data_IF_080767675012
#
_entry.id   IF_080767675012
#
_cell.length_a   1.000
_cell.length_b   1.000
_cell.length_c   1.000
_cell.angle_alpha   90.00
_cell.angle_beta   90.00
_cell.angle_gamma   90.00
#
_symmetry.space_group_name_H-M   'P 1'
#
loop_
_entity.id
_entity.type
_entity.pdbx_description
1 polymer ?
#
# COMPACT_ATOMS: atom_id res chain seq x y z
N UNK A 1 5.28 18.11 -41.66
CA UNK A 1 5.82 16.30 -41.77
C UNK A 1 6.54 16.48 -43.34
N UNK A 2 7.76 15.65 -43.19
CA UNK A 2 8.21 15.38 -44.39
C UNK A 2 7.73 15.41 -45.56
N UNK A 3 7.03 15.51 -47.02
CA UNK A 3 6.35 14.67 -48.34
C UNK A 3 7.13 13.12 -48.50
N UNK A 4 8.50 13.52 -48.26
CA UNK A 4 9.12 12.30 -48.71
C UNK A 4 8.41 10.87 -47.62
N UNK A 5 7.83 11.04 -46.24
CA UNK A 5 8.15 10.32 -45.46
C UNK A 5 6.42 9.72 -45.87
N UNK A 6 5.41 10.29 -46.25
CA UNK A 6 3.92 10.04 -47.23
C UNK A 6 4.43 8.83 -48.01
N UNK A 7 5.14 9.23 -49.28
CA UNK A 7 5.78 8.06 -50.26
C UNK A 7 6.25 7.00 -49.32
N UNK A 8 6.91 7.31 -48.89
CA UNK A 8 7.63 6.05 -48.11
C UNK A 8 6.45 5.06 -47.16
N UNK A 9 5.51 5.51 -46.24
CA UNK A 9 4.38 5.22 -45.60
C UNK A 9 3.71 4.17 -46.82
N UNK A 10 3.30 4.59 -47.96
CA UNK A 10 2.57 4.09 -49.10
C UNK A 10 3.05 3.45 -49.59
N UNK A 11 4.58 3.05 -49.23
CA UNK A 11 5.07 1.71 -49.88
C UNK A 11 5.58 0.72 -48.69
N UNK A 12 5.55 1.37 -47.68
CA UNK A 12 5.82 -0.03 -45.73
C UNK A 12 5.11 0.54 -45.02
N UNK A 13 4.00 0.58 -44.54
CA UNK A 13 3.41 1.06 -43.44
C UNK A 13 3.64 0.54 -42.05
N UNK A 14 4.46 -0.50 -41.89
CA UNK A 14 5.31 -0.69 -40.76
C UNK A 14 6.07 0.34 -39.99
N UNK A 15 6.69 1.20 -41.24
CA UNK A 15 7.74 2.30 -40.86
C UNK A 15 6.82 3.53 -40.16
N UNK A 16 5.35 3.57 -39.89
CA UNK A 16 4.84 4.76 -39.43
C UNK A 16 5.01 4.38 -37.45
N UNK A 17 4.64 3.04 -36.96
CA UNK A 17 5.03 2.84 -36.09
C UNK A 17 6.44 2.92 -35.04
N UNK A 18 7.26 2.68 -36.17
CA UNK A 18 8.58 2.46 -36.12
C UNK A 18 9.44 3.74 -35.29
N UNK A 19 8.82 5.13 -36.04
CA UNK A 19 8.54 6.73 -36.39
C UNK A 19 8.08 7.27 -35.24
N UNK A 20 6.51 6.85 -34.05
CA UNK A 20 6.09 6.83 -33.02
C UNK A 20 7.13 6.83 -32.03
N UNK A 21 7.99 5.98 -32.15
CA UNK A 21 9.40 5.88 -31.21
C UNK A 21 10.68 6.58 -31.27
N UNK A 22 10.58 7.45 -32.15
CA UNK A 22 12.03 8.14 -32.84
C UNK A 22 11.45 9.71 -32.39
N UNK A 23 11.86 10.00 -30.91
CA UNK A 23 12.15 11.34 -30.48
C UNK A 23 12.76 12.76 -31.20
N UNK A 24 14.11 11.50 -31.27
CA UNK A 24 15.36 11.99 -32.02
C UNK A 24 15.13 12.97 -33.48
N UNK A 25 14.43 12.39 -34.46
CA UNK A 25 13.57 12.42 -35.51
C UNK A 25 15.08 12.06 -36.68
N UNK A 26 15.92 10.81 -36.32
CA UNK A 26 16.98 10.68 -36.86
C UNK A 26 16.87 9.46 -37.81
N UNK A 27 15.28 8.59 -37.11
CA UNK A 27 14.90 7.54 -37.97
C UNK A 27 13.94 8.10 -39.47
N UNK A 28 13.47 9.01 -39.19
CA UNK A 28 12.44 9.86 -39.97
C UNK A 28 13.73 10.46 -40.98
N UNK A 29 14.68 10.67 -40.27
CA UNK A 29 15.72 11.27 -41.30
C UNK A 29 16.55 10.13 -42.73
N UNK A 30 16.54 9.01 -41.72
CA UNK A 30 17.05 8.12 -42.89
C UNK A 30 16.10 7.24 -43.53
N UNK A 31 14.76 7.26 -43.58
CA UNK A 31 13.84 7.15 -44.57
C UNK A 31 13.23 8.13 -45.35
N UNK A 32 13.78 9.34 -45.13
CA UNK A 32 13.77 10.87 -45.80
C UNK A 32 14.68 10.75 -46.75
N UNK A 33 16.05 10.70 -46.68
CA UNK A 33 17.48 10.17 -47.18
C UNK A 33 17.03 9.26 -48.16
N UNK A 34 16.48 7.56 -47.84
CA UNK A 34 16.74 6.76 -48.85
C UNK A 34 15.73 7.08 -50.01
N UNK A 35 14.34 7.24 -49.60
CA UNK A 35 13.64 7.95 -50.71
C UNK A 35 14.37 9.24 -51.50
N UNK A 36 15.01 9.78 -51.20
CA UNK A 36 15.71 10.96 -51.99
C UNK A 36 16.65 10.30 -52.90
N UNK A 37 17.82 9.46 -52.31
CA UNK A 37 18.74 8.93 -52.74
C UNK A 37 18.32 7.74 -54.13
N UNK A 38 17.22 6.86 -53.48
CA UNK A 38 16.43 5.93 -54.75
C UNK A 38 15.47 6.86 -56.14
N UNK A 39 15.10 7.85 -55.66
CA UNK A 39 14.25 8.69 -56.75
C UNK A 39 14.87 9.81 -57.28
N UNK A 40 16.03 10.27 -57.00
CA UNK A 40 16.76 11.18 -57.05
C UNK A 40 16.04 12.67 -57.92
N UNK A 41 14.99 13.05 -56.98
CA UNK A 41 14.22 13.61 -56.40
C UNK A 41 13.61 14.21 -54.95
N UNK A 42 13.28 15.69 -54.84
CA UNK A 42 13.06 16.17 -53.33
C UNK A 42 11.75 16.03 -53.25
N UNK A 43 10.92 16.21 -54.63
CA UNK A 43 9.10 16.15 -54.97
C UNK A 43 8.71 15.03 -54.45
N UNK A 44 7.80 15.23 -53.72
CA UNK A 44 6.83 13.95 -53.30
C UNK A 44 6.12 13.35 -54.71
N UNK A 45 5.43 14.59 -55.50
CA UNK A 45 4.69 13.49 -56.52
C UNK A 45 5.09 12.88 -57.47
N UNK A 46 6.91 13.94 -57.73
CA UNK A 46 7.69 13.35 -58.34
C UNK A 46 8.46 11.60 -58.42
N UNK A 47 8.46 11.82 -56.91
CA UNK A 47 9.28 10.45 -56.42
C UNK A 47 7.92 9.28 -56.41
N UNK A 48 6.58 9.52 -56.22
CA UNK A 48 5.53 8.90 -56.31
C UNK A 48 5.37 8.30 -57.73
N UNK A 49 5.35 9.25 -58.65
CA UNK A 49 5.31 9.25 -60.23
C UNK A 49 6.45 8.11 -60.37
N UNK A 50 7.72 8.39 -60.51
CA UNK A 50 9.21 7.61 -60.19
C UNK A 50 8.62 6.28 -60.32
N UNK A 51 8.16 6.03 -59.44
CA UNK A 51 7.71 4.92 -58.30
C UNK A 51 6.50 3.76 -59.11
N UNK A 52 5.90 4.73 -59.79
CA UNK A 52 4.59 3.97 -60.14
C UNK A 52 4.94 3.68 -61.53
N UNK A 53 6.37 4.61 -62.47
CA UNK A 53 6.46 4.27 -64.01
C UNK A 53 7.85 2.93 -64.24
N UNK A 54 8.31 3.24 -62.54
CA UNK A 54 9.84 2.06 -62.59
C UNK A 54 9.64 1.54 -61.72
N UNK A 55 9.51 -0.16 -61.96
CA UNK A 55 8.87 -1.09 -60.99
C UNK A 55 10.74 -1.76 -60.46
N UNK A 56 11.79 -1.22 -61.30
CA UNK A 56 13.41 -1.57 -60.60
C UNK A 56 13.43 -0.82 -59.29
N UNK A 57 13.20 1.04 -59.60
CA UNK A 57 13.63 1.73 -58.06
C UNK A 57 12.52 1.54 -57.63
N UNK A 58 11.39 1.34 -57.44
CA UNK A 58 9.84 0.69 -56.43
C UNK A 58 10.72 -0.42 -55.45
N UNK A 59 11.62 -1.94 -56.46
CA UNK A 59 11.65 -2.56 -55.45
C UNK A 59 13.19 -2.63 -54.72
N UNK A 60 14.06 -1.34 -55.26
CA UNK A 60 15.17 -0.93 -54.61
C UNK A 60 14.65 -0.28 -53.38
N UNK A 61 13.59 0.61 -53.80
CA UNK A 61 13.30 1.52 -52.47
C UNK A 61 12.10 0.55 -51.57
N UNK A 62 11.61 -0.40 -51.52
CA UNK A 62 11.46 -1.10 -50.89
C UNK A 62 12.14 -1.97 -50.32
N UNK A 63 13.10 -2.51 -50.35
CA UNK A 63 14.15 -3.20 -50.45
C UNK A 63 15.17 -2.05 -48.65
N UNK A 64 15.20 -1.03 -49.07
CA UNK A 64 15.90 -0.28 -48.98
C UNK A 64 15.05 0.25 -47.27
N UNK A 65 13.97 0.33 -47.36
CA UNK A 65 13.16 0.73 -46.51
C UNK A 65 12.98 -0.75 -45.12
N UNK A 66 12.89 -1.70 -45.79
CA UNK A 66 12.62 -3.32 -45.19
C UNK A 66 13.92 -3.24 -44.47
N UNK A 67 15.07 -3.34 -44.77
CA UNK A 67 16.47 -3.06 -44.03
C UNK A 67 16.45 -1.81 -42.32
N UNK A 68 16.11 -1.02 -43.04
CA UNK A 68 15.65 1.16 -42.05
C UNK A 68 14.85 -0.19 -41.23
N UNK A 69 13.58 -0.66 -41.38
CA UNK A 69 13.29 -0.78 -40.76
C UNK A 69 13.08 -1.99 -39.60
N UNK A 70 14.10 -3.48 -40.35
CA UNK A 70 14.40 -4.25 -39.61
C UNK A 70 15.65 -4.04 -38.62
N UNK A 71 16.64 -3.12 -38.79
CA UNK A 71 17.74 -2.92 -38.12
C UNK A 71 17.37 -1.90 -37.07
N UNK A 72 15.64 -0.80 -37.40
CA UNK A 72 15.59 -0.01 -36.12
C UNK A 72 14.84 -0.84 -34.83
N UNK A 73 13.81 -2.08 -35.43
CA UNK A 73 13.36 -2.75 -34.79
C UNK A 73 14.14 -3.42 -33.86
N UNK A 74 15.43 -4.42 -34.37
CA UNK A 74 16.40 -4.75 -33.46
C UNK A 74 16.96 -4.06 -32.69
N UNK A 75 17.34 -2.68 -32.81
CA UNK A 75 17.92 -1.42 -31.80
C UNK A 75 17.12 -1.60 -30.51
N UNK A 76 15.45 -0.97 -31.15
CA UNK A 76 14.29 -1.10 -30.26
C UNK A 76 14.49 -2.50 -29.11
N UNK A 77 14.65 -3.79 -29.88
CA UNK A 77 14.75 -4.59 -29.12
C UNK A 77 15.44 -5.17 -28.23
N UNK A 78 17.00 -4.69 -28.80
CA UNK A 78 18.01 -4.63 -28.09
C UNK A 78 17.82 -3.38 -26.59
N UNK A 79 17.25 -2.35 -26.79
CA UNK A 79 17.22 -0.96 -25.77
C UNK A 79 16.18 -1.52 -25.10
N UNK A 80 15.73 -2.64 -25.11
CA UNK A 80 14.06 -3.04 -24.53
C UNK A 80 14.53 -4.39 -23.25
N UNK A 81 15.58 -4.84 -24.25
CA UNK A 81 16.18 -6.03 -22.89
C UNK A 81 16.89 -5.65 -22.25
N UNK A 82 17.76 -4.70 -22.69
CA UNK A 82 18.49 -4.00 -21.77
C UNK A 82 17.98 -3.06 -20.44
N UNK A 83 17.01 -2.48 -20.64
CA UNK A 83 15.82 -2.23 -19.66
C UNK A 83 15.51 -3.14 -18.44
N UNK A 84 14.94 -4.69 -19.11
CA UNK A 84 14.61 -5.07 -18.69
C UNK A 84 15.42 -5.71 -17.87
N UNK A 85 16.53 -5.87 -17.97
CA UNK A 85 17.75 -6.42 -17.77
C UNK A 85 18.21 -5.63 -16.07
N UNK A 86 18.25 -4.43 -16.57
CA UNK A 86 18.47 -3.15 -15.72
C UNK A 86 17.22 -3.19 -14.22
N UNK A 87 15.85 -3.03 -14.82
CA UNK A 87 14.85 -3.43 -14.02
C UNK A 87 14.72 -4.93 -13.00
N UNK A 88 15.28 -5.97 -13.64
CA UNK A 88 15.74 -7.31 -12.77
C UNK A 88 16.65 -7.01 -11.81
N UNK A 89 17.64 -6.19 -12.29
CA UNK A 89 18.94 -6.58 -11.50
C UNK A 89 18.36 -5.60 -10.21
N UNK A 90 18.13 -4.30 -10.43
CA UNK A 90 17.43 -3.06 -8.92
C UNK A 90 16.46 -4.02 -8.19
N UNK A 91 15.45 -4.73 -8.84
CA UNK A 91 14.32 -5.76 -7.98
C UNK A 91 15.21 -6.44 -7.15
N UNK A 92 16.24 -7.36 -7.83
CA UNK A 92 17.20 -8.33 -7.22
C UNK A 92 17.63 -8.25 -6.09
N UNK A 93 18.35 -6.36 -6.18
CA UNK A 93 19.12 -5.67 -4.59
C UNK A 93 18.30 -5.23 -4.30
N UNK A 94 16.78 -4.83 -4.19
CA UNK A 94 16.44 -4.53 -3.33
C UNK A 94 15.55 -5.47 -2.45
N UNK A 95 15.46 -6.77 -3.26
CA UNK A 95 14.97 -8.21 -2.26
C UNK A 95 16.55 -8.60 -1.46
N UNK A 96 17.51 -8.84 -2.18
CA UNK A 96 18.39 -8.79 -1.21
C UNK A 96 18.96 -7.42 0.39
N UNK A 97 18.39 -6.32 -0.14
CA UNK A 97 18.68 -5.55 1.19
C UNK A 97 17.72 -5.75 1.83
N UNK A 98 16.54 -5.99 1.37
CA UNK A 98 15.21 -6.23 2.38
C UNK A 98 15.54 -7.52 3.31
N UNK A 99 16.30 -8.57 2.49
CA UNK A 99 16.63 -9.91 3.34
C UNK A 99 17.98 -9.44 4.30
N UNK A 100 18.72 -8.68 4.52
CA UNK A 100 19.75 -7.95 5.19
C UNK A 100 19.07 -7.20 6.04
N UNK A 101 18.03 -6.16 6.25
CA UNK A 101 17.53 -5.47 7.39
C UNK A 101 16.56 -6.73 7.93
N UNK A 102 16.00 -7.66 7.35
CA UNK A 102 15.34 -8.74 8.40
C UNK A 102 16.18 -9.60 8.98
N UNK A 103 17.57 -9.73 8.15
CA UNK A 103 18.85 -10.65 9.57
C UNK A 103 18.93 -9.65 10.64
N UNK A 104 19.00 -8.35 10.32
CA UNK A 104 19.82 -7.23 11.13
C UNK A 104 19.20 -7.07 12.10
N UNK A 105 17.36 -6.87 12.62
CA UNK A 105 16.10 -6.94 12.75
C UNK A 105 16.63 -8.38 14.03
N UNK A 106 16.41 -9.64 12.97
CA UNK A 106 16.09 -10.79 14.16
C UNK A 106 17.84 -10.85 14.73
N UNK A 107 19.17 -10.53 14.58
CA UNK A 107 19.92 -10.19 15.45
C UNK A 107 19.93 -9.02 16.33
N UNK A 108 19.79 -8.13 16.12
CA UNK A 108 19.44 -7.23 17.29
C UNK A 108 18.03 -7.60 18.29
N UNK A 109 17.27 -8.56 18.18
CA UNK A 109 16.28 -9.12 18.68
C UNK A 109 16.68 -10.02 19.39
N UNK A 110 17.88 -10.87 18.64
CA UNK A 110 18.55 -12.04 19.54
C UNK A 110 19.73 -11.32 20.09
N UNK A 111 20.16 -10.20 20.02
CA UNK A 111 20.81 -9.47 21.28
C UNK A 111 20.22 -8.93 22.53
N UNK A 112 19.20 -8.62 22.29
CA UNK A 112 18.40 -7.96 23.28
C UNK A 112 17.75 -9.16 24.47
N UNK A 113 17.08 -10.46 23.52
CA UNK A 113 16.81 -11.60 24.35
C UNK A 113 18.03 -12.11 25.22
N UNK A 114 19.16 -11.83 24.57
CA UNK A 114 20.61 -12.50 25.44
C UNK A 114 20.77 -11.63 26.35
N UNK A 115 20.79 -10.27 26.17
CA UNK A 115 20.87 -9.02 27.53
C UNK A 115 19.71 -8.92 28.80
N UNK A 116 18.69 -9.08 27.91
CA UNK A 116 17.65 -9.86 29.33
C UNK A 116 17.62 -11.09 30.01
N UNK A 117 18.25 -12.03 29.39
CA UNK A 117 18.29 -13.65 29.40
C UNK A 117 19.57 -13.55 30.43
N UNK A 118 20.48 -13.02 30.50
CA UNK A 118 21.69 -12.92 31.07
C UNK A 118 21.97 -12.04 32.48
N UNK A 119 20.96 -10.78 32.54
CA UNK A 119 20.46 -10.24 33.72
C UNK A 119 19.81 -11.63 34.73
N UNK A 120 18.94 -12.13 34.00
CA UNK A 120 17.83 -12.85 34.98
C UNK A 120 18.96 -13.85 35.42
N UNK A 121 19.91 -14.54 34.74
CA UNK A 121 20.71 -15.62 34.74
C UNK A 121 21.75 -14.93 36.31
N UNK A 122 22.20 -13.87 36.13
CA UNK A 122 22.79 -12.80 37.12
C UNK A 122 22.20 -12.97 38.06
N UNK A 123 21.15 -12.41 38.08
CA UNK A 123 20.14 -12.52 39.73
C UNK A 123 19.71 -13.88 40.19
N UNK A 124 19.09 -14.87 39.47
CA UNK A 124 19.11 -16.08 39.92
C UNK A 124 19.91 -16.66 40.77
N UNK A 125 21.26 -16.31 40.31
CA UNK A 125 22.98 -16.92 41.17
C UNK A 125 23.08 -16.36 41.99
N UNK A 126 23.06 -14.25 42.20
CA UNK A 126 23.00 -13.66 42.86
C UNK A 126 21.76 -14.09 44.40
N UNK A 127 20.68 -14.44 44.06
CA UNK A 127 19.48 -14.87 44.81
C UNK A 127 19.96 -16.54 45.79
N UNK A 128 20.51 -17.33 45.09
CA UNK A 128 21.19 -18.86 45.36
C UNK A 128 22.50 -18.69 46.34
N UNK A 129 23.16 -17.12 46.41
CA UNK A 129 24.08 -17.12 47.20
C UNK A 129 24.23 -16.85 48.83
N UNK A 130 22.63 -16.63 48.83
CA UNK A 130 22.62 -15.98 50.24
C UNK A 130 22.77 -14.24 50.67
N UNK A 131 23.69 -13.69 49.85
CA UNK A 131 24.11 -12.29 50.60
C UNK A 131 22.93 -11.18 50.50
N UNK A 132 23.43 -10.06 51.25
CA UNK A 132 22.54 -8.95 51.26
C UNK A 132 22.25 -7.86 49.98
N UNK A 133 22.59 -8.12 48.87
CA UNK A 133 22.28 -8.08 47.44
C UNK A 133 21.12 -8.70 46.96
N UNK A 134 20.89 -9.93 47.41
CA UNK A 134 19.57 -10.10 46.69
C UNK A 134 18.46 -9.47 47.24
N UNK A 135 17.87 -8.46 48.22
CA UNK A 135 16.84 -7.80 48.55
C UNK A 135 16.85 -6.38 47.62
N UNK A 136 18.05 -5.73 47.66
CA UNK A 136 18.49 -5.15 46.53
C UNK A 136 16.77 -4.89 45.60
N UNK A 137 16.51 -5.79 45.03
CA UNK A 137 15.37 -5.33 43.70
C UNK A 137 14.17 -5.90 44.60
N UNK A 138 13.93 -6.82 45.37
CA UNK A 138 12.28 -6.66 45.65
C UNK A 138 12.27 -5.47 46.77
N UNK A 139 13.23 -4.76 47.25
CA UNK A 139 13.17 -3.46 48.44
C UNK A 139 12.93 -2.45 47.14
N UNK A 140 13.37 -2.12 46.69
CA UNK A 140 13.41 -1.05 45.16
C UNK A 140 12.35 -0.93 44.79
N UNK A 141 11.75 -2.78 44.41
CA UNK A 141 10.79 -2.46 43.30
C UNK A 141 9.43 -2.05 44.90
N UNK A 142 9.43 -2.47 45.88
CA UNK A 142 8.36 -1.94 46.96
C UNK A 142 8.27 -0.46 47.37
N UNK A 143 9.95 -0.19 47.23
CA UNK A 143 9.60 1.22 48.06
C UNK A 143 9.04 2.27 46.66
N UNK A 144 9.22 1.65 45.13
CA UNK A 144 9.10 2.38 43.91
C UNK A 144 7.32 2.31 43.96
N UNK A 145 6.57 1.54 44.17
CA UNK A 145 5.68 0.81 44.09
C UNK A 145 4.49 1.49 45.06
N UNK A 146 4.95 1.65 46.48
CA UNK A 146 4.38 2.27 47.62
C UNK A 146 4.48 3.49 47.37
N UNK A 147 5.77 4.31 46.90
CA UNK A 147 5.81 5.67 46.17
C UNK A 147 4.97 6.49 45.06
N UNK A 148 4.83 5.49 43.88
CA UNK A 148 3.34 5.62 43.18
C UNK A 148 1.77 5.66 44.05
N UNK A 149 1.95 4.57 44.92
CA UNK A 149 0.60 4.40 45.56
C UNK A 149 0.23 6.12 46.12
N UNK A 150 1.25 5.67 46.88
CA UNK A 150 1.03 7.12 47.53
C UNK A 150 0.89 8.51 46.97
N UNK A 151 1.61 8.41 45.92
CA UNK A 151 1.53 10.33 45.12
C UNK A 151 0.14 9.81 44.51
N UNK A 152 -0.34 8.97 43.76
CA UNK A 152 -1.55 8.29 43.42
C UNK A 152 -2.71 9.30 44.93
N UNK A 153 -2.81 8.15 45.46
CA UNK A 153 -3.18 8.90 46.90
C UNK A 153 -3.40 10.31 47.26
N UNK A 154 -2.20 10.72 46.87
CA UNK A 154 -2.09 12.19 47.39
C UNK A 154 -2.52 13.39 46.62
N UNK A 155 -2.99 12.59 45.16
CA UNK A 155 -3.57 13.40 43.94
C UNK A 155 -5.58 13.65 44.13
N UNK A 156 -5.51 12.76 45.39
CA UNK A 156 -6.55 12.64 45.58
C UNK A 156 -7.69 13.42 46.54
N UNK A 157 -6.31 14.19 46.80
CA UNK A 157 -7.34 15.49 48.27
C UNK A 157 -7.53 16.46 47.34
N UNK A 158 -8.82 16.88 47.64
CA UNK A 158 -9.40 18.26 46.91
C UNK A 158 -8.79 19.65 47.39
N UNK A 159 -7.53 19.57 48.12
CA UNK A 159 -6.84 20.89 48.62
C UNK A 159 -5.97 20.87 47.65
N UNK A 160 -5.11 20.09 46.83
CA UNK A 160 -4.18 19.86 45.97
C UNK A 160 -4.47 20.52 44.65
N UNK A 161 -3.76 22.00 44.81
CA UNK A 161 -3.98 23.03 43.51
C UNK A 161 -2.64 22.60 42.50
N UNK A 162 -3.94 21.56 41.34
CA UNK A 162 -3.43 21.40 40.15
C UNK A 162 -3.28 22.13 39.47
N UNK A 163 -3.96 23.42 39.13
CA UNK A 163 -3.96 24.35 38.07
C UNK A 163 -2.36 24.99 37.80
N UNK A 164 -2.02 24.55 36.82
CA UNK A 164 -0.52 24.94 35.92
C UNK A 164 0.61 24.29 36.54
N UNK A 165 0.99 23.41 37.12
CA UNK A 165 2.13 22.74 37.75
C UNK A 165 3.26 22.08 36.60
N UNK A 166 3.76 22.74 35.80
CA UNK A 166 4.42 21.98 34.93
C UNK A 166 5.54 20.95 35.67
N UNK A 167 5.93 21.41 36.87
CA UNK A 167 7.09 20.14 37.96
C UNK A 167 6.04 19.48 37.56
N UNK A 168 4.47 19.43 38.55
CA UNK A 168 4.23 17.92 38.64
C UNK A 168 3.56 17.07 37.95
N UNK A 169 3.77 17.54 36.23
CA UNK A 169 2.95 16.73 35.39
C UNK A 169 4.20 16.03 34.79
N UNK A 170 5.52 16.42 35.16
CA UNK A 170 7.38 15.92 34.82
C UNK A 170 6.90 15.04 36.15
N UNK A 171 6.54 15.48 37.58
CA UNK A 171 7.06 14.01 38.40
C UNK A 171 6.14 13.00 38.41
N UNK A 172 4.68 13.09 38.01
CA UNK A 172 3.96 12.16 37.53
C UNK A 172 4.45 11.54 36.27
N UNK A 173 4.87 11.63 34.88
CA UNK A 173 5.36 11.27 34.08
C UNK A 173 6.59 10.18 34.49
N UNK A 174 7.42 10.81 35.40
CA UNK A 174 8.71 10.23 35.87
C UNK A 174 8.16 8.89 36.92
N UNK A 175 7.46 9.16 37.61
CA UNK A 175 6.90 7.92 38.26
C UNK A 175 6.10 6.66 38.19
N UNK A 176 5.73 7.60 36.69
CA UNK A 176 4.71 6.57 35.86
C UNK A 176 5.87 5.70 35.49
N UNK A 177 6.79 6.42 34.75
CA UNK A 177 8.03 5.41 34.10
C UNK A 177 8.62 4.43 34.69
N UNK A 178 8.74 5.15 36.45
CA UNK A 178 9.83 4.35 37.08
C UNK A 178 8.79 2.83 37.06
N UNK A 179 7.53 3.35 37.73
CA UNK A 179 6.34 2.20 37.59
C UNK A 179 6.41 0.79 36.53
N UNK A 180 6.40 1.57 35.96
CA UNK A 180 6.44 0.84 34.55
C UNK A 180 7.22 -0.03 33.86
N UNK A 181 8.36 0.30 34.85
CA UNK A 181 9.87 -0.12 34.58
C UNK A 181 9.74 -1.24 35.66
N UNK A 182 9.01 -1.65 37.06
CA UNK A 182 9.10 -2.46 37.96
C UNK A 182 8.17 -3.15 37.12
N UNK A 183 6.88 -2.86 36.84
CA UNK A 183 6.07 -4.19 35.95
C UNK A 183 6.48 -4.80 34.65
N UNK A 184 7.52 -3.95 34.21
CA UNK A 184 8.56 -4.81 32.95
C UNK A 184 9.38 -5.85 33.67
N UNK A 185 9.64 -5.29 35.07
CA UNK A 185 11.35 -6.33 35.20
C UNK A 185 10.23 -7.68 35.95
N UNK A 186 9.27 -7.45 36.61
CA UNK A 186 8.32 -8.60 37.02
C UNK A 186 7.81 -9.43 36.17
N UNK A 187 6.91 -8.92 35.37
CA UNK A 187 5.78 -9.40 34.68
C UNK A 187 6.74 -10.05 33.12
N UNK A 188 7.50 -9.19 32.55
CA UNK A 188 8.26 -9.44 31.37
C UNK A 188 7.68 -8.37 30.43
N UNK A 189 8.73 -8.05 29.17
CA UNK A 189 8.45 -6.75 28.64
C UNK A 189 7.50 -7.21 27.77
N UNK A 190 7.04 -7.49 27.21
CA UNK A 190 5.42 -7.58 26.76
C UNK A 190 3.91 -7.01 27.16
N UNK A 191 4.10 -6.88 28.59
CA UNK A 191 3.64 -5.51 29.27
C UNK A 191 4.07 -4.36 29.00
N UNK A 192 5.52 -3.70 29.27
CA UNK A 192 5.77 -2.30 29.39
C UNK A 192 6.33 -1.63 28.18
N UNK A 193 6.14 -2.71 27.01
CA UNK A 193 6.22 -1.87 25.76
C UNK A 193 5.46 -1.28 25.26
N UNK A 194 4.12 -1.86 25.49
CA UNK A 194 2.81 -1.70 24.98
C UNK A 194 2.37 -0.40 25.83
N UNK A 195 2.54 0.17 26.90
CA UNK A 195 1.89 1.31 27.49
C UNK A 195 2.75 2.20 27.68
N UNK A 196 4.55 2.17 26.94
CA UNK A 196 4.70 3.63 26.80
C UNK A 196 4.64 4.39 25.33
N UNK A 197 4.33 3.56 24.46
CA UNK A 197 3.91 3.81 23.03
C UNK A 197 2.76 4.48 22.99
N UNK A 198 1.79 3.95 23.84
CA UNK A 198 0.36 4.46 24.11
C UNK A 198 0.20 5.66 24.94
N UNK A 199 1.24 5.69 26.07
CA UNK A 199 0.76 7.05 26.98
C UNK A 199 1.44 8.17 25.84
N UNK A 200 2.81 7.80 24.55
CA UNK A 200 3.35 8.77 24.29
C UNK A 200 2.54 9.19 23.29
N UNK A 201 1.64 8.06 22.77
CA UNK A 201 0.49 8.47 21.39
C UNK A 201 -0.33 9.34 22.31
N UNK A 202 -0.89 8.91 23.08
CA UNK A 202 -2.18 9.56 23.65
C UNK A 202 -1.99 10.89 24.21
N UNK A 203 -0.32 11.30 24.76
CA UNK A 203 -0.54 12.93 24.92
C UNK A 203 -0.51 13.72 23.55
N UNK A 204 0.21 13.10 22.52
CA UNK A 204 0.74 13.45 21.20
C UNK A 204 -0.48 13.67 20.44
N UNK A 205 -1.48 12.54 21.04
CA UNK A 205 -2.85 12.67 20.10
C UNK A 205 -3.93 13.59 20.77
N UNK A 206 -3.78 13.82 22.58
CA UNK A 206 -5.01 14.94 22.41
C UNK A 206 -4.11 16.31 22.65
N UNK A 207 -3.16 16.60 22.12
CA UNK A 207 -2.55 17.81 21.73
C UNK A 207 -3.21 18.46 20.66
N UNK A 208 -3.27 17.07 19.99
CA UNK A 208 -3.90 17.10 18.22
C UNK A 208 -5.35 17.34 18.10
N UNK A 209 -5.87 16.49 18.74
CA UNK A 209 -7.75 16.36 18.95
C UNK A 209 -7.77 17.80 19.68
N UNK A 210 -7.16 18.28 20.74
CA UNK A 210 -7.85 19.91 21.33
C UNK A 210 -7.60 21.07 20.01
N UNK A 211 -6.52 20.56 19.02
CA UNK A 211 -6.56 21.48 17.98
C UNK A 211 -7.49 21.38 16.72
N UNK A 212 -8.19 20.74 16.69
CA UNK A 212 -9.16 19.74 15.64
C UNK A 212 -10.26 20.06 16.61
N UNK A 213 -10.98 20.41 17.11
CA UNK A 213 -12.09 20.40 18.07
C UNK A 213 -12.14 21.77 18.00
N UNK A 214 -11.08 23.08 17.66
CA UNK A 214 -11.63 24.09 17.56
C UNK A 214 -11.72 24.59 16.09
N UNK A 215 -11.83 23.93 15.52
CA UNK A 215 -11.60 24.10 13.72
C UNK A 215 -12.56 23.63 12.83
N UNK A 216 -13.81 22.93 13.44
CA UNK A 216 -14.52 22.24 12.45
C UNK A 216 -15.80 21.78 13.12
N UNK A 217 -16.98 22.32 13.03
CA UNK A 217 -18.43 21.92 13.07
C UNK A 217 -18.95 20.93 12.12
N UNK A 218 -19.55 19.35 12.17
CA UNK A 218 -19.59 18.79 11.04
C UNK A 218 -21.51 18.93 10.61
N UNK A 219 -21.74 19.03 9.82
CA UNK A 219 -23.27 18.61 8.95
C UNK A 219 -23.40 17.31 9.13
N UNK A 220 -25.04 16.73 8.97
CA UNK A 220 -25.64 15.13 9.05
C UNK A 220 -25.46 14.48 7.80
N UNK A 221 -25.21 13.09 8.57
CA UNK A 221 -24.85 12.43 7.20
C UNK A 221 -25.35 11.61 6.69
N UNK A 222 -25.65 11.50 5.11
CA UNK A 222 -26.49 10.53 4.22
C UNK A 222 -26.72 9.30 4.60
N UNK A 223 -27.79 8.63 4.09
CA UNK A 223 -28.00 7.00 4.77
C UNK A 223 -27.17 6.43 3.74
N UNK A 224 -27.08 4.96 4.42
CA UNK A 224 -25.90 3.88 3.93
C UNK A 224 -26.54 3.64 2.11
N UNK A 225 -25.65 3.34 1.49
CA UNK A 225 -26.04 2.35 0.55
C UNK A 225 -26.40 1.16 0.54
N UNK A 226 -27.87 0.43 -0.15
CA UNK A 226 -28.09 -0.78 0.31
C UNK A 226 -27.62 -1.74 -1.26
N UNK A 227 -26.86 -2.41 -1.22
CA UNK A 227 -26.31 -3.49 -2.04
C UNK A 227 -27.74 -3.73 -2.80
N UNK A 228 -28.06 -3.94 -3.76
CA UNK A 228 -29.68 -4.59 -4.49
C UNK A 228 -29.38 -5.87 -4.69
N UNK A 229 -30.80 -6.15 -4.06
CA UNK A 229 -31.39 -7.75 -3.91
C UNK A 229 -31.19 -8.61 -4.74
N UNK A 230 -29.96 -9.01 -5.78
CA UNK A 230 -30.03 -9.96 -6.29
C UNK A 230 -28.97 -11.14 -5.67
N UNK A 231 -29.13 -11.81 -4.73
CA UNK A 231 -28.94 -12.85 -3.99
C UNK A 231 -28.56 -14.35 -4.54
N UNK A 232 -27.05 -14.58 -4.70
CA UNK A 232 -27.52 -15.89 -4.13
C UNK A 232 -27.20 -16.18 -2.06
N UNK A 233 -28.28 -16.33 -1.52
CA UNK A 233 -27.75 -16.19 0.15
C UNK A 233 -27.02 -17.21 0.66
N UNK A 234 -25.76 -17.60 1.10
CA UNK A 234 -25.13 -18.32 0.99
C UNK A 234 -24.02 -18.57 1.12
N UNK A 235 -23.39 -18.25 2.63
CA UNK A 235 -22.28 -18.22 2.64
C UNK A 235 -20.79 -19.44 1.65
N UNK A 236 -20.78 -18.73 1.15
CA UNK A 236 -19.88 -19.46 0.31
C UNK A 236 -18.08 -19.36 0.99
N UNK A 237 -17.85 -19.94 2.10
CA UNK A 237 -16.18 -20.20 1.91
C UNK A 237 -15.01 -20.81 1.14
N UNK A 238 -15.91 -20.93 0.18
CA UNK A 238 -14.78 -21.75 -1.25
C UNK A 238 -15.23 -20.48 -2.63
N UNK A 239 -15.73 -19.27 -2.13
CA UNK A 239 -15.76 -18.66 -3.86
C UNK A 239 -14.48 -17.97 -3.71
N UNK A 240 -13.88 -17.85 -4.85
CA UNK A 240 -12.48 -17.91 -5.28
C UNK A 240 -12.55 -16.16 -5.80
N UNK A 241 -11.25 -15.31 -5.39
CA UNK A 241 -11.26 -13.68 -5.60
C UNK A 241 -11.86 -13.53 -7.06
N UNK A 242 -11.15 -14.50 -8.17
CA UNK A 242 -12.39 -14.07 -9.62
C UNK A 242 -13.77 -13.93 -9.71
N UNK A 243 -14.38 -14.81 -9.13
CA UNK A 243 -15.46 -14.85 -8.48
C UNK A 243 -16.26 -13.35 -7.94
N UNK A 244 -15.78 -13.32 -7.01
CA UNK A 244 -16.30 -11.84 -6.09
C UNK A 244 -15.67 -10.76 -6.70
N UNK A 245 -14.60 -10.68 -6.97
CA UNK A 245 -13.97 -9.37 -7.32
C UNK A 245 -14.68 -8.26 -8.46
N UNK A 246 -15.39 -9.27 -9.42
CA UNK A 246 -16.16 -8.14 -10.92
C UNK A 246 -17.64 -7.71 -9.94
N UNK A 247 -18.36 -8.24 -8.95
CA UNK A 247 -19.41 -7.98 -8.13
C UNK A 247 -19.24 -6.86 -7.12
N UNK A 248 -18.03 -7.07 -6.30
CA UNK A 248 -17.40 -5.98 -5.62
C UNK A 248 -17.30 -4.84 -6.08
N UNK A 249 -16.44 -4.88 -7.51
CA UNK A 249 -16.09 -3.70 -8.30
C UNK A 249 -17.35 -2.75 -9.00
N UNK A 250 -18.23 -3.84 -9.20
CA UNK A 250 -19.47 -3.33 -9.81
C UNK A 250 -20.31 -2.41 -8.61
N UNK A 251 -19.98 -2.99 -7.71
CA UNK A 251 -20.76 -2.26 -6.35
C UNK A 251 -20.31 -0.71 -6.42
N UNK A 252 -18.32 -0.79 -6.37
CA UNK A 252 -17.45 0.08 -5.90
C UNK A 252 -17.84 1.34 -7.35
N UNK A 253 -18.18 1.07 -8.14
CA UNK A 253 -18.65 1.96 -9.51
C UNK A 253 -19.69 1.99 -9.32
N UNK A 254 -20.95 1.55 -8.84
CA UNK A 254 -22.16 1.97 -8.25
C UNK A 254 -22.23 2.99 -7.82
N UNK A 255 -21.54 2.87 -6.03
CA UNK A 255 -22.34 3.74 -5.20
C UNK A 255 -21.02 5.01 -5.10
N UNK A 256 -20.26 4.99 -5.56
CA UNK A 256 -19.33 5.91 -5.65
C UNK A 256 -18.69 6.38 -7.28
N UNK A 257 -19.01 6.05 -8.55
CA UNK A 257 -19.10 6.76 -9.38
C UNK A 257 -17.74 6.41 -10.12
N UNK A 258 -17.22 5.35 -9.90
CA UNK A 258 -15.66 5.22 -9.86
C UNK A 258 -15.18 4.72 -11.64
N UNK A 259 -14.22 4.65 -11.68
CA UNK A 259 -14.08 3.86 -13.41
C UNK A 259 -13.37 1.99 -12.95
N UNK A 260 -13.64 1.57 -13.44
CA UNK A 260 -13.11 -0.04 -13.85
C UNK A 260 -11.40 0.06 -13.33
N UNK A 261 -10.90 0.85 -13.63
CA UNK A 261 -9.49 0.68 -13.51
C UNK A 261 -9.55 1.61 -11.75
N UNK A 262 -10.23 2.37 -11.27
CA UNK A 262 -10.30 2.61 -10.13
C UNK A 262 -10.76 1.84 -8.96
N UNK A 263 -11.74 0.66 -9.29
CA UNK A 263 -12.78 0.40 -8.81
C UNK A 263 -11.63 -1.08 -8.37
N UNK A 264 -11.03 -1.69 -9.16
CA UNK A 264 -10.42 -2.86 -9.60
C UNK A 264 -8.74 -2.61 -8.70
N UNK A 265 -8.47 -0.86 -9.00
CA UNK A 265 -7.16 -0.60 -8.16
C UNK A 265 -7.48 -0.45 -6.73
N UNK A 266 -8.47 -0.32 -5.76
CA UNK A 266 -8.97 -0.78 -4.70
C UNK A 266 -8.87 -2.30 -4.44
N UNK A 267 -9.47 -3.19 -5.39
CA UNK A 267 -9.43 -4.65 -5.15
C UNK A 267 -7.97 -4.98 -5.15
N UNK A 268 -6.92 -4.45 -5.80
CA UNK A 268 -5.60 -4.94 -5.87
C UNK A 268 -5.04 -4.57 -4.64
N UNK A 269 -5.39 -3.55 -3.84
CA UNK A 269 -5.40 -3.47 -2.83
C UNK A 269 -5.60 -4.95 -1.43
N UNK A 270 -7.16 -4.54 -1.67
CA UNK A 270 -7.70 -5.56 -0.76
C UNK A 270 -7.23 -7.21 -0.86
N UNK A 271 -7.41 -7.54 -2.19
CA UNK A 271 -6.38 -9.04 -2.32
C UNK A 271 -4.88 -9.34 -2.25
N UNK A 272 -4.48 -7.92 -2.12
CA UNK A 272 -3.18 -8.47 -1.07
C UNK A 272 -3.41 -8.32 0.36
N UNK A 273 -4.02 -7.80 0.76
CA UNK A 273 -4.56 -7.86 2.66
C UNK A 273 -4.97 -9.05 3.13
N UNK A 274 -5.97 -9.29 2.14
CA UNK A 274 -6.88 -10.78 2.92
C UNK A 274 -6.57 -12.04 1.94
N UNK A 275 -5.22 -11.80 0.77
CA UNK A 275 -4.99 -12.81 0.06
C UNK A 275 -6.09 -13.31 -0.66
N UNK A 276 -6.91 -12.22 -1.27
CA UNK A 276 -8.06 -12.54 -2.27
C UNK A 276 -9.10 -13.00 -1.35
N UNK A 277 -10.00 -12.42 -0.10
CA UNK A 277 -10.99 -12.70 0.78
C UNK A 277 -10.77 -14.30 1.19
N UNK A 278 -9.45 -14.76 1.23
CA UNK A 278 -9.04 -16.06 2.25
C UNK A 278 -8.48 -16.07 3.35
N UNK A 279 -8.02 -14.62 3.76
CA UNK A 279 -7.26 -14.31 5.35
C UNK A 279 -8.28 -13.51 5.82
N UNK A 280 -9.18 -13.57 6.56
CA UNK A 280 -9.66 -12.30 7.08
C UNK A 280 -9.00 -12.10 8.45
N UNK A 281 -7.88 -12.79 9.39
CA UNK A 281 -7.57 -12.52 10.65
C UNK A 281 -5.81 -12.37 10.04
N UNK A 282 -5.41 -11.34 10.64
CA UNK A 282 -3.51 -11.10 10.60
C UNK A 282 -2.85 -12.20 10.76
N UNK A 283 -2.16 -13.17 10.21
CA UNK A 283 -1.50 -13.80 10.07
C UNK A 283 -0.66 -13.62 11.50
N UNK A 284 -0.51 -14.94 12.20
CA UNK A 284 0.50 -14.85 13.65
C UNK A 284 -0.15 -13.73 14.16
N UNK A 285 -1.12 -13.09 15.03
CA UNK A 285 -1.53 -12.80 16.33
C UNK A 285 -3.19 -13.21 16.42
N UNK A 286 -2.83 -13.70 17.46
CA UNK A 286 -4.18 -14.11 17.68
C UNK A 286 -5.70 -13.53 18.53
N UNK A 287 -6.58 -13.34 17.66
CA UNK A 287 -7.91 -12.67 18.54
C UNK A 287 -8.12 -12.22 19.44
N UNK A 288 -8.70 -11.23 20.22
CA UNK A 288 -8.97 -10.47 19.15
C UNK A 288 -8.11 -9.15 18.58
N UNK A 289 -6.64 -9.21 18.87
CA UNK A 289 -5.52 -8.82 18.30
C UNK A 289 -5.38 -8.56 16.90
N UNK A 290 -4.32 -7.57 16.15
CA UNK A 290 -3.83 -7.63 14.84
C UNK A 290 -5.27 -7.21 14.05
N UNK A 291 -5.15 -7.32 12.45
CA UNK A 291 -6.10 -7.01 11.81
C UNK A 291 -7.29 -7.82 10.99
N UNK A 292 -8.13 -7.37 11.33
CA UNK A 292 -9.28 -7.95 10.49
C UNK A 292 -9.93 -7.64 9.40
N UNK A 293 -10.38 -8.02 8.63
CA UNK A 293 -11.52 -8.26 7.46
C UNK A 293 -10.39 -7.94 6.44
N UNK A 294 -11.45 -7.23 5.34
CA UNK A 294 -10.86 -7.45 3.97
C UNK A 294 -9.26 -5.93 3.47
N UNK A 295 -9.58 -5.37 4.61
CA UNK A 295 -8.51 -4.08 4.55
C UNK A 295 -7.34 -4.39 5.73
N UNK A 296 -7.68 -5.45 6.29
CA UNK A 296 -6.92 -5.65 7.44
C UNK A 296 -6.81 -4.60 8.73
N UNK A 297 -8.48 -4.41 8.86
CA UNK A 297 -8.12 -3.08 9.66
C UNK A 297 -7.86 -3.43 10.82
N UNK A 298 -7.16 -2.38 11.56
CA UNK A 298 -6.24 -2.79 12.93
C UNK A 298 -7.08 -1.45 14.05
N UNK A 299 -6.49 -1.98 15.40
CA UNK A 299 -6.77 -0.64 16.28
C UNK A 299 -8.21 -0.45 16.21
N UNK A 300 -8.59 0.87 16.05
CA UNK A 300 -9.80 1.94 16.75
C UNK A 300 -10.53 1.33 15.16
N UNK A 301 -9.91 1.72 14.04
CA UNK A 301 -10.55 0.66 12.69
C UNK A 301 -11.37 -0.57 12.68
N UNK A 302 -10.52 -1.81 13.25
CA UNK A 302 -11.09 -2.94 13.71
C UNK A 302 -12.14 -2.93 14.69
N UNK A 303 -12.03 -1.97 15.81
CA UNK A 303 -13.25 -1.88 16.61
C UNK A 303 -14.72 -1.20 15.82
N UNK A 304 -14.26 -0.14 15.45
CA UNK A 304 -15.52 0.11 14.22
C UNK A 304 -15.82 -0.60 13.18
N UNK A 305 -15.18 -1.63 12.78
CA UNK A 305 -15.44 -2.66 11.89
C UNK A 305 -16.47 -3.67 12.69
N UNK A 306 -16.12 -4.42 13.99
CA UNK A 306 -16.49 -4.83 14.77
C UNK A 306 -18.16 -4.59 14.85
N UNK A 307 -18.12 -3.43 15.58
CA UNK A 307 -19.28 -2.80 16.03
C UNK A 307 -20.18 -2.70 14.73
N UNK A 308 -19.79 -2.26 13.34
CA UNK A 308 -20.97 -1.79 12.55
C UNK A 308 -21.93 -3.43 12.37
N UNK A 309 -20.39 -4.31 12.21
CA UNK A 309 -21.07 -5.18 11.87
C UNK A 309 -22.06 -6.05 12.52
N UNK A 310 -21.83 -6.23 13.82
CA UNK A 310 -22.97 -6.29 15.52
C UNK A 310 -24.14 -5.76 15.07
N UNK A 311 -23.72 -4.03 15.14
CA UNK A 311 -25.13 -3.19 15.01
C UNK A 311 -25.87 -3.87 13.75
N UNK A 312 -25.40 -4.23 12.34
CA UNK A 312 -26.41 -4.54 11.57
C UNK A 312 -26.56 -6.05 11.36
N UNK A 313 -26.06 -6.76 12.57
CA UNK A 313 -26.37 -8.56 11.90
C UNK A 313 -26.17 -9.21 11.44
N UNK A 314 -24.73 -8.86 10.61
CA UNK A 314 -23.67 -9.12 9.82
C UNK A 314 -22.78 -10.03 10.24
N UNK A 315 -22.53 -11.58 9.89
CA UNK A 315 -21.16 -12.26 9.99
C UNK A 315 -19.78 -11.14 9.60
N UNK A 316 -18.56 -10.79 10.33
CA UNK A 316 -17.52 -10.52 10.15
C UNK A 316 -16.52 -11.06 9.03
N UNK A 317 -17.42 -12.10 8.20
CA UNK A 317 -16.55 -12.55 7.45
C UNK A 317 -17.45 -12.83 6.21
N UNK A 318 -18.54 -12.31 6.16
CA UNK A 318 -19.55 -12.21 4.76
C UNK A 318 -18.80 -10.48 4.54
N UNK A 319 -19.39 -10.79 2.84
CA UNK A 319 -19.04 -9.45 1.88
C UNK A 319 -19.79 -8.43 2.49
N UNK A 320 -20.70 -8.53 2.85
CA UNK A 320 -21.86 -7.56 3.34
C UNK A 320 -21.34 -6.86 4.70
N UNK A 321 -20.93 -7.12 5.36
CA UNK A 321 -19.71 -6.88 6.47
C UNK A 321 -18.60 -5.89 6.26
N UNK A 322 -17.91 -6.93 5.46
CA UNK A 322 -17.00 -6.33 4.74
C UNK A 322 -17.05 -4.92 4.00
N UNK A 323 -17.44 -4.86 2.54
CA UNK A 323 -18.01 -4.09 1.49
C UNK A 323 -18.96 -2.92 2.58
N UNK A 324 -19.80 -3.43 3.13
CA UNK A 324 -20.48 -2.28 3.68
C UNK A 324 -19.62 -0.85 4.64
N UNK A 325 -18.99 -1.63 5.74
CA UNK A 325 -17.74 -0.73 6.49
C UNK A 325 -17.03 -0.16 5.13
N UNK A 326 -16.13 -0.92 4.49
CA UNK A 326 -15.70 0.10 3.41
C UNK A 326 -16.08 0.83 2.58
N UNK A 327 -17.71 1.21 2.57
CA UNK A 327 -18.30 2.02 2.06
C UNK A 327 -18.78 3.13 2.78
N UNK A 328 -18.41 2.66 4.15
CA UNK A 328 -18.76 3.50 5.36
C UNK A 328 -17.96 4.85 5.38
N UNK A 329 -16.64 3.66 5.76
CA UNK A 329 -15.42 4.84 5.56
C UNK A 329 -15.20 5.51 4.09
N UNK A 330 -15.70 5.30 3.56
CA UNK A 330 -14.88 5.90 2.19
C UNK A 330 -16.03 6.77 1.54
N UNK A 331 -16.83 6.90 2.49
CA UNK A 331 -18.34 7.91 2.53
C UNK A 331 -17.73 9.04 3.53
N UNK A 332 -16.86 8.42 4.37
CA UNK A 332 -16.70 9.21 5.29
C UNK A 332 -15.42 9.50 5.57
N UNK A 333 -14.76 9.21 6.75
CA UNK A 333 -13.64 9.21 7.84
C UNK A 333 -12.14 8.96 6.49
N UNK A 334 -12.70 7.98 5.49
CA UNK A 334 -11.72 8.17 4.48
C UNK A 334 -11.95 8.32 3.33
N UNK A 335 -13.20 9.88 3.03
CA UNK A 335 -13.01 10.59 1.45
C UNK A 335 -12.25 10.84 0.68
N UNK A 336 -11.47 11.15 1.96
CA UNK A 336 -9.70 11.76 1.23
C UNK A 336 -8.93 10.87 0.31
N UNK A 337 -9.39 9.94 0.29
CA UNK A 337 -8.67 8.82 -0.35
C UNK A 337 -9.41 8.42 -1.27
N UNK A 338 -10.63 8.10 -1.29
CA UNK A 338 -11.41 7.77 -2.14
C UNK A 338 -11.82 9.42 -3.58
N UNK A 339 -11.56 10.42 -2.89
CA UNK A 339 -11.17 12.03 -3.48
C UNK A 339 -9.92 11.80 -4.65
N UNK A 340 -9.04 11.25 -3.84
CA UNK A 340 -7.64 11.19 -4.54
C UNK A 340 -7.39 10.17 -5.56
N UNK A 341 -8.14 9.17 -5.60
CA UNK A 341 -8.24 7.65 -6.19
C UNK A 341 -9.35 7.98 -7.15
N UNK A 342 -10.13 8.97 -7.62
CA UNK A 342 -10.48 9.34 -8.45
C UNK A 342 -10.02 10.68 -9.64
N UNK A 343 -8.99 10.83 -9.19
CA UNK A 343 -7.72 11.46 -10.01
C UNK A 343 -7.15 10.86 -10.72
N UNK A 344 -6.67 9.19 -10.19
CA UNK A 344 -5.92 8.35 -10.72
C UNK A 344 -6.73 7.85 -12.50
N UNK A 345 -5.79 7.98 -12.97
CA UNK A 345 -6.44 7.80 -14.74
C UNK A 345 -5.65 6.37 -15.33
N UNK A 346 -4.65 5.83 -14.80
CA UNK A 346 -4.68 4.21 -14.72
C UNK A 346 -5.33 2.79 -13.71
N UNK A 347 -4.71 2.00 -13.58
CA UNK A 347 -4.64 0.80 -12.76
C UNK A 347 -3.87 1.20 -11.79
N UNK A 348 -2.58 1.12 -12.06
CA UNK A 348 -1.51 1.76 -11.26
C UNK A 348 -1.85 2.67 -10.50
N UNK A 349 -1.85 3.86 -11.28
CA UNK A 349 -2.28 5.09 -10.43
C UNK A 349 -3.34 4.78 -9.09
N UNK A 350 -4.21 3.78 -9.67
CA UNK A 350 -5.19 3.62 -8.94
C UNK A 350 -5.16 2.75 -7.18
N UNK A 351 -4.18 1.93 -8.15
CA UNK A 351 -3.25 0.94 -6.80
C UNK A 351 -2.57 2.28 -6.09
N UNK A 352 -1.65 2.67 -6.96
CA UNK A 352 -0.61 3.96 -5.86
C UNK A 352 -1.77 4.67 -4.95
N UNK A 353 -2.86 5.42 -5.43
CA UNK A 353 -3.45 6.21 -4.69
C UNK A 353 -4.09 5.65 -3.59
N UNK A 354 -4.85 4.59 -3.60
CA UNK A 354 -5.52 3.92 -2.74
C UNK A 354 -4.63 3.09 -1.73
N UNK A 355 -3.32 2.46 -2.33
CA UNK A 355 -2.44 2.30 -0.78
C UNK A 355 -1.59 2.98 0.08
N UNK A 356 -1.24 4.28 -0.63
CA UNK A 356 -0.80 5.60 0.16
C UNK A 356 -1.83 6.32 0.98
N UNK A 357 -3.42 6.22 0.89
CA UNK A 357 -4.02 7.35 1.18
C UNK A 357 -5.06 6.13 2.14
N UNK A 358 -5.39 4.86 1.64
CA UNK A 358 -6.68 4.30 2.43
C UNK A 358 -5.63 3.16 3.59
N UNK A 359 -4.73 2.65 2.73
CA UNK A 359 -3.76 0.97 3.49
C UNK A 359 -2.51 1.85 3.96
N UNK A 360 -2.20 3.27 3.65
CA UNK A 360 -0.94 3.45 4.39
C UNK A 360 0.08 2.29 4.77
N UNK A 361 0.66 1.32 4.20
CA UNK A 361 1.34 0.18 4.79
C UNK A 361 2.51 0.18 5.03
N UNK A 362 3.52 -0.01 6.31
CA UNK A 362 4.56 0.36 6.33
C UNK A 362 5.38 -0.22 5.15
N UNK A 363 5.14 -1.53 4.49
CA UNK A 363 5.75 -2.01 3.18
C UNK A 363 4.62 -1.56 1.85
N UNK A 364 5.10 -1.34 0.85
CA UNK A 364 3.95 -0.82 -0.14
C UNK A 364 3.72 -2.20 -0.64
N UNK A 365 4.64 -3.22 -1.16
CA UNK A 365 4.84 -3.98 -2.04
C UNK A 365 3.90 -3.95 -3.26
N UNK A 366 4.06 -2.51 -3.99
CA UNK A 366 2.98 -2.52 -5.16
C UNK A 366 2.99 -3.32 -5.94
N UNK A 367 4.07 -4.23 -6.01
CA UNK A 367 3.87 -5.25 -7.28
C UNK A 367 3.08 -6.66 -7.18
N UNK A 368 3.04 -6.91 -5.97
CA UNK A 368 1.92 -7.67 -5.16
C UNK A 368 0.37 -7.53 -5.73
N UNK A 369 0.27 -5.86 -5.04
CA UNK A 369 -0.99 -5.38 -5.39
C UNK A 369 -1.73 -5.11 -6.46
N UNK A 370 -0.69 -4.70 -7.79
CA UNK A 370 -0.45 -4.63 -9.02
C UNK A 370 -1.33 -5.81 -10.08
N UNK A 371 -0.34 -7.43 -9.13
CA UNK A 371 -0.87 -8.45 -9.96
C UNK A 371 -2.33 -8.78 -9.50
N UNK A 372 -2.53 -8.28 -8.43
CA UNK A 372 -4.20 -8.80 -7.67
C UNK A 372 -5.45 -7.86 -8.53
N UNK A 373 -5.07 -6.47 -8.92
CA UNK A 373 -5.85 -5.52 -9.76
C UNK A 373 -5.48 -5.81 -11.08
N UNK A 374 -4.97 -6.28 -11.48
CA UNK A 374 -4.60 -6.96 -12.75
C UNK A 374 -5.49 -8.39 -12.90
N UNK A 375 -5.49 -9.27 -12.11
CA UNK A 375 -7.16 -9.86 -11.65
C UNK A 375 -8.03 -9.88 -11.63
N UNK A 376 -8.44 -8.57 -10.65
CA UNK A 376 -9.65 -8.15 -10.83
C UNK A 376 -10.43 -7.79 -11.94
N UNK A 377 -9.44 -6.80 -12.58
CA UNK A 377 -9.71 -6.03 -13.97
C UNK A 377 -10.21 -7.21 -15.02
N UNK A 378 -9.21 -8.01 -14.97
CA UNK A 378 -9.90 -9.27 -15.87
C UNK A 378 -10.82 -10.39 -15.72
N UNK A 379 -11.10 -10.28 -14.69
CA UNK A 379 -12.44 -10.98 -14.77
C UNK A 379 -13.72 -9.97 -14.29
N UNK A 380 -13.18 -8.82 -14.01
CA UNK A 380 -14.73 -7.87 -14.43
C UNK A 380 -15.04 -7.72 -15.51
N UNK A 381 -14.07 -7.39 -16.74
CA UNK A 381 -14.21 -7.53 -18.18
C UNK A 381 -14.92 -8.90 -18.47
N UNK A 382 -13.87 -10.05 -18.31
CA UNK A 382 -14.77 -11.66 -18.35
C UNK A 382 -16.45 -11.65 -17.93
N UNK A 383 -16.30 -11.17 -16.66
CA UNK A 383 -18.15 -11.08 -16.17
C UNK A 383 -19.25 -10.17 -16.90
N UNK A 384 -18.84 -8.96 -17.39
CA UNK A 384 -19.42 -7.60 -17.89
C UNK A 384 -19.22 -7.38 -19.36
N UNK A 385 -18.03 -7.41 -19.98
CA UNK A 385 -18.03 -7.00 -21.47
C UNK A 385 -17.38 -8.00 -22.32
N UNK A 386 -17.89 -9.58 -21.93
CA UNK A 386 -17.63 -10.68 -22.45
C UNK A 386 -18.92 -11.29 -23.48
#
# INVERSE_FOLDING_TARGET
MNPLLLVAFGLFPDLVRLIAGDEAGTFAGRITNAVKDVTHTEDDKAAQKKLETDPVVKADLQKRLADIALEATKEQNRADEQKRQVELDVLKENIAEAAREREDALNRFREELKSTGDARTFYADMSKAGGAGAWINPTLSLVITIGFLFFVYRLMDPNLDLNENQVFNIALGAMSAAFATVIGFHFGSSVGSKDKDIVNKALVTEQAAKRIEERVSPPEAAPPPVLSDERPSGGSSGATFEMKAPHIARGLITDFGLTENQACGILGNIGLECDGFRQFQERGTKPPRGGWGWCQWTGPRRRAFEKYAMEHGLDFRSDAANYGFLSKELGSSEAAALAQLKRAKSLEESVKAFMQKFERPGVPNLAGRLLWANRALKAYREAFHG
#
